data_IF_958823466385
#
_entry.id   IF_958823466385
#
_cell.length_a   1.000
_cell.length_b   1.000
_cell.length_c   1.000
_cell.angle_alpha   90.00
_cell.angle_beta   90.00
_cell.angle_gamma   90.00
#
_symmetry.space_group_name_H-M   'P 1'
#
loop_
_entity.id
_entity.type
_entity.pdbx_description
1 polymer ?
#
# COMPACT_ATOMS: atom_id res chain seq x y z
N UNK A 1 -23.88 4.20 56.44
CA UNK A 1 -22.41 4.79 55.58
C UNK A 1 -21.27 4.38 56.62
N UNK A 2 -20.21 3.80 57.47
CA UNK A 2 -19.42 4.24 58.13
C UNK A 2 -18.37 5.14 57.95
N UNK A 3 -17.78 5.85 58.90
CA UNK A 3 -16.76 6.61 59.11
C UNK A 3 -15.67 5.89 58.20
N UNK A 4 -15.15 4.79 57.98
CA UNK A 4 -14.46 4.20 57.20
C UNK A 4 -14.40 4.05 55.84
N UNK A 5 -15.85 4.28 55.74
CA UNK A 5 -16.12 4.10 53.92
C UNK A 5 -15.94 5.39 53.50
N UNK A 6 -15.98 6.30 54.16
CA UNK A 6 -15.56 7.98 53.78
C UNK A 6 -14.34 8.06 54.31
N UNK A 7 -13.98 7.66 54.57
CA UNK A 7 -12.43 7.58 54.40
C UNK A 7 -11.35 7.29 53.61
N UNK A 8 -11.99 5.78 53.58
CA UNK A 8 -11.58 4.95 51.89
C UNK A 8 -11.61 5.74 50.50
N UNK A 9 -13.19 6.20 50.76
CA UNK A 9 -13.60 6.70 49.33
C UNK A 9 -12.65 7.94 49.06
N UNK A 10 -12.38 9.10 50.10
CA UNK A 10 -11.44 10.28 49.70
C UNK A 10 -10.54 9.57 49.48
N UNK A 11 -9.56 8.56 49.77
CA UNK A 11 -8.06 8.03 49.58
C UNK A 11 -7.88 7.70 47.78
N UNK A 12 -9.22 6.88 47.72
CA UNK A 12 -9.29 6.21 46.13
C UNK A 12 -9.76 7.44 45.10
N UNK A 13 -10.72 8.86 45.80
CA UNK A 13 -11.18 9.33 44.46
C UNK A 13 -9.95 9.90 43.98
N UNK A 14 -8.65 10.29 44.05
CA UNK A 14 -7.56 11.10 42.97
C UNK A 14 -7.16 9.52 42.62
N UNK A 15 -6.72 8.55 42.72
CA UNK A 15 -6.76 7.42 41.79
C UNK A 15 -7.73 7.36 40.59
N UNK A 16 -9.15 7.05 41.18
CA UNK A 16 -10.14 6.89 40.39
C UNK A 16 -10.63 8.00 38.98
N UNK A 17 -10.12 9.30 39.63
CA UNK A 17 -10.57 10.56 39.05
C UNK A 17 -9.14 10.56 37.89
N UNK A 18 -7.72 9.91 38.33
CA UNK A 18 -6.90 9.81 37.50
C UNK A 18 -7.06 8.74 36.38
N UNK A 19 -7.54 7.84 36.50
CA UNK A 19 -8.06 6.84 35.86
C UNK A 19 -9.13 6.79 34.72
N UNK A 20 -9.89 7.69 35.13
CA UNK A 20 -10.63 8.27 34.19
C UNK A 20 -10.64 9.53 33.71
N UNK A 21 -9.55 10.35 34.11
CA UNK A 21 -9.21 11.09 33.01
C UNK A 21 -7.98 10.72 32.02
N UNK A 22 -7.23 9.34 32.33
CA UNK A 22 -6.12 9.03 31.79
C UNK A 22 -7.31 8.31 30.22
N UNK A 23 -8.41 8.15 30.99
CA UNK A 23 -9.37 6.91 29.91
C UNK A 23 -10.40 7.73 29.00
N UNK A 24 -10.38 9.17 29.54
CA UNK A 24 -11.33 10.78 28.56
C UNK A 24 -10.14 10.97 28.08
N UNK A 25 -9.28 11.59 28.55
CA UNK A 25 -7.91 11.69 27.55
C UNK A 25 -7.51 10.89 26.49
N UNK A 26 -7.69 9.51 26.44
CA UNK A 26 -7.60 8.58 25.61
C UNK A 26 -8.90 9.08 24.25
N UNK A 27 -10.16 8.75 25.14
CA UNK A 27 -11.43 8.74 24.27
C UNK A 27 -11.23 10.22 23.47
N UNK A 28 -10.67 11.23 24.40
CA UNK A 28 -10.68 12.57 23.58
C UNK A 28 -9.79 12.45 22.60
N UNK A 29 -8.77 12.17 22.81
CA UNK A 29 -7.79 11.80 21.74
C UNK A 29 -7.67 10.79 20.18
N UNK A 30 -8.93 9.88 20.54
CA UNK A 30 -9.72 9.00 19.69
C UNK A 30 -10.95 9.87 18.50
N UNK A 31 -11.50 10.70 19.60
CA UNK A 31 -12.19 11.99 18.85
C UNK A 31 -11.53 13.20 18.26
N UNK A 32 -10.31 13.38 18.21
CA UNK A 32 -9.85 14.41 17.31
C UNK A 32 -9.81 14.46 16.08
N UNK A 33 -9.77 12.89 15.60
CA UNK A 33 -10.10 12.51 14.54
C UNK A 33 -11.02 13.14 13.67
N UNK A 34 -12.42 13.31 14.55
CA UNK A 34 -13.81 13.64 13.76
C UNK A 34 -13.41 15.79 13.54
N UNK A 35 -12.54 16.11 14.28
CA UNK A 35 -12.25 17.53 14.19
C UNK A 35 -11.31 18.08 12.96
N UNK A 36 -10.39 17.50 12.98
CA UNK A 36 -9.37 17.79 11.63
C UNK A 36 -8.42 18.53 12.35
N UNK A 37 -8.88 19.28 13.40
CA UNK A 37 -7.80 20.42 13.97
C UNK A 37 -7.20 20.01 15.31
N UNK A 38 -6.20 19.46 14.31
CA UNK A 38 -4.58 19.80 14.89
C UNK A 38 -4.71 20.79 14.69
N UNK A 39 -4.38 21.67 16.11
CA UNK A 39 -3.98 23.00 15.90
C UNK A 39 -2.97 23.71 14.45
N UNK A 40 -3.69 24.78 13.98
CA UNK A 40 -3.59 25.92 12.86
C UNK A 40 -2.16 26.24 13.51
N UNK A 41 -1.42 25.25 14.42
CA UNK A 41 -0.10 25.96 14.50
C UNK A 41 0.91 26.58 12.73
N UNK A 42 1.26 27.71 12.95
CA UNK A 42 2.18 27.91 11.60
C UNK A 42 3.36 26.65 10.95
N UNK A 43 3.13 26.13 11.22
CA UNK A 43 3.95 24.68 10.90
C UNK A 43 4.38 24.82 9.22
N UNK A 44 5.17 25.02 8.30
CA UNK A 44 5.64 24.61 6.91
C UNK A 44 5.53 23.41 6.83
N UNK A 45 4.02 23.02 5.86
CA UNK A 45 4.36 21.71 5.26
C UNK A 45 4.91 21.06 5.93
N UNK A 46 5.76 20.01 5.70
CA UNK A 46 6.95 19.20 6.35
C UNK A 46 7.66 19.31 7.27
N UNK A 47 8.01 20.69 7.45
CA UNK A 47 9.11 21.03 8.07
C UNK A 47 9.25 20.62 9.27
N UNK A 48 8.07 20.30 9.87
CA UNK A 48 7.64 19.96 11.47
C UNK A 48 6.62 18.70 11.35
N UNK A 49 6.19 18.53 10.45
CA UNK A 49 5.80 17.12 11.16
C UNK A 49 6.02 16.07 12.12
N UNK A 50 5.88 16.64 13.57
CA UNK A 50 6.61 15.80 14.76
C UNK A 50 6.32 14.34 15.16
N UNK A 51 5.02 14.06 14.19
CA UNK A 51 4.51 12.53 14.13
C UNK A 51 4.97 11.90 13.34
N UNK A 52 6.08 12.71 12.16
CA UNK A 52 6.24 11.90 10.97
C UNK A 52 6.67 10.39 11.29
N UNK A 53 7.59 10.56 12.47
CA UNK A 53 8.27 8.79 12.74
C UNK A 53 7.72 8.22 13.30
N UNK A 54 6.28 8.66 14.27
CA UNK A 54 5.59 7.77 14.94
C UNK A 54 4.38 7.48 13.74
N UNK A 55 4.61 7.87 12.61
CA UNK A 55 3.33 7.79 11.68
C UNK A 55 3.78 6.48 10.84
N UNK A 56 5.24 6.99 10.65
CA UNK A 56 6.42 5.42 9.43
C UNK A 56 6.20 4.33 10.91
N UNK A 57 6.40 4.44 11.65
CA UNK A 57 6.14 3.07 13.18
C UNK A 57 5.11 2.88 12.93
N UNK A 58 4.56 3.08 13.35
CA UNK A 58 2.35 2.61 13.23
C UNK A 58 2.42 2.05 11.52
N UNK A 59 2.57 2.60 10.69
CA UNK A 59 2.81 2.05 9.20
C UNK A 59 3.08 0.74 9.24
N UNK A 60 4.35 0.54 9.90
CA UNK A 60 5.48 -0.38 9.50
C UNK A 60 4.97 -2.08 10.94
N UNK A 61 4.35 -0.87 11.98
CA UNK A 61 3.76 -1.94 12.82
C UNK A 61 2.04 -2.41 12.34
N UNK A 62 1.49 -1.92 11.71
CA UNK A 62 0.26 -1.78 10.51
C UNK A 62 0.24 -3.13 9.91
N UNK A 63 1.48 -2.41 9.37
CA UNK A 63 1.57 -3.42 8.15
C UNK A 63 2.19 -5.33 8.42
N UNK A 64 2.71 -5.15 9.87
CA UNK A 64 3.15 -6.64 10.52
C UNK A 64 1.97 -7.04 10.91
N UNK A 65 1.15 -6.57 11.77
CA UNK A 65 0.12 -6.99 12.62
C UNK A 65 -1.33 -6.90 12.28
N UNK A 66 -1.52 -6.19 11.29
CA UNK A 66 -3.02 -6.05 10.37
C UNK A 66 -3.23 -6.83 9.33
N UNK A 67 -3.94 -7.45 8.92
CA UNK A 67 -3.87 -8.47 7.78
C UNK A 67 -4.58 -7.51 6.65
N UNK A 68 -5.31 -6.59 6.89
CA UNK A 68 -5.88 -5.81 6.29
C UNK A 68 -4.70 -4.47 5.68
N UNK A 69 -3.92 -4.07 6.35
CA UNK A 69 -3.10 -2.87 6.12
C UNK A 69 -1.82 -3.94 5.23
N UNK A 70 -1.83 -5.28 5.64
CA UNK A 70 -0.32 -5.83 4.79
C UNK A 70 -1.09 -6.37 3.10
N UNK A 71 -2.86 -6.96 3.28
CA UNK A 71 -3.15 -6.91 2.43
C UNK A 71 -2.94 -5.56 1.12
N UNK A 72 -3.60 -4.49 1.85
CA UNK A 72 -2.93 -3.19 0.76
C UNK A 72 -2.14 -2.56 0.25
N UNK A 73 -0.60 -3.22 1.00
CA UNK A 73 0.20 -2.86 0.40
C UNK A 73 0.78 -3.65 -0.52
N UNK A 74 0.78 -5.30 -0.26
CA UNK A 74 1.12 -6.70 -1.16
C UNK A 74 -0.10 -6.35 -2.33
N UNK A 75 -1.15 -5.91 -2.66
CA UNK A 75 -2.11 -5.55 -3.99
C UNK A 75 -1.41 -4.72 -4.65
N UNK A 76 -0.81 -3.57 -4.21
CA UNK A 76 -0.37 -2.39 -4.61
C UNK A 76 0.95 -2.74 -5.54
N UNK A 77 1.61 -4.00 -5.03
CA UNK A 77 2.91 -4.34 -5.54
C UNK A 77 2.49 -5.25 -6.69
N UNK A 78 1.52 -6.27 -5.94
CA UNK A 78 1.03 -7.13 -7.49
C UNK A 78 0.69 -6.71 -8.59
N UNK A 79 -0.36 -5.49 -8.33
CA UNK A 79 -0.75 -4.87 -9.75
C UNK A 79 0.45 -3.94 -10.41
N UNK A 80 1.54 -3.57 -9.26
CA UNK A 80 2.32 -2.36 -9.98
C UNK A 80 3.47 -3.45 -10.74
N UNK A 81 4.07 -4.52 -9.83
CA UNK A 81 5.34 -5.10 -10.68
C UNK A 81 5.14 -6.81 -10.44
N UNK A 82 4.01 -7.22 -10.30
CA UNK A 82 3.94 -8.48 -10.05
C UNK A 82 3.61 -9.25 -11.42
N UNK A 83 3.57 -8.45 -12.29
CA UNK A 83 3.39 -8.63 -13.82
C UNK A 83 5.16 -9.19 -14.44
N UNK A 84 6.07 -8.56 -13.72
CA UNK A 84 7.41 -8.48 -14.33
C UNK A 84 7.58 -6.96 -14.73
N UNK A 85 9.11 -6.86 -15.20
CA UNK A 85 9.93 -5.64 -15.34
C UNK A 85 10.60 -5.82 -16.74
N UNK A 86 10.24 -5.37 -17.72
CA UNK A 86 11.45 -5.42 -18.87
C UNK A 86 12.42 -3.94 -18.64
N UNK A 87 13.35 -4.39 -19.51
CA UNK A 87 14.55 -3.62 -19.52
C UNK A 87 15.68 -3.54 -20.77
N UNK A 88 15.35 -2.37 -21.42
CA UNK A 88 15.46 -2.72 -23.10
C UNK A 88 16.08 -1.21 -23.20
N UNK A 89 17.57 -1.36 -23.58
CA UNK A 89 18.03 -0.30 -24.92
C UNK A 89 18.65 -0.44 -26.10
N UNK A 90 18.74 0.24 -26.76
CA UNK A 90 19.00 0.07 -28.53
C UNK A 90 20.63 0.03 -28.49
N UNK A 91 21.45 0.36 -27.41
CA UNK A 91 23.26 0.07 -27.55
C UNK A 91 23.38 -1.06 -26.74
N UNK A 92 23.82 -2.29 -27.86
CA UNK A 92 24.00 -3.48 -27.07
C UNK A 92 25.20 -3.25 -26.24
N UNK A 93 26.19 -2.63 -25.94
CA UNK A 93 27.23 -2.86 -24.63
C UNK A 93 26.55 -2.23 -22.98
N UNK A 94 25.53 -1.55 -23.25
CA UNK A 94 24.85 -0.40 -22.16
C UNK A 94 23.25 -1.64 -21.68
N UNK A 95 22.93 -2.22 -23.11
CA UNK A 95 22.06 -3.82 -22.89
C UNK A 95 22.63 -4.56 -21.86
N UNK A 96 23.43 -5.05 -22.35
CA UNK A 96 24.25 -5.64 -21.38
C UNK A 96 24.90 -6.00 -20.15
N UNK A 97 25.31 -4.31 -19.74
CA UNK A 97 26.19 -3.76 -18.26
C UNK A 97 24.57 -3.95 -17.75
N UNK A 98 23.41 -3.56 -17.91
CA UNK A 98 22.10 -3.08 -17.73
C UNK A 98 21.74 -4.57 -17.10
N UNK A 99 21.87 -5.84 -17.78
CA UNK A 99 20.86 -6.95 -17.37
C UNK A 99 22.34 -7.48 -16.71
N UNK A 100 23.31 -7.29 -16.68
CA UNK A 100 24.72 -7.65 -15.96
C UNK A 100 23.86 -7.01 -14.43
N UNK A 101 23.49 -5.77 -14.23
CA UNK A 101 23.30 -5.24 -12.98
C UNK A 101 22.05 -5.95 -12.51
N UNK A 102 21.01 -5.72 -13.19
CA UNK A 102 19.70 -6.79 -12.91
C UNK A 102 19.85 -7.48 -12.46
N UNK A 103 20.58 -8.90 -13.02
CA UNK A 103 21.01 -9.84 -12.42
C UNK A 103 21.79 -10.29 -11.48
N UNK A 104 22.91 -9.22 -11.23
CA UNK A 104 23.97 -9.03 -10.13
C UNK A 104 23.18 -9.51 -9.11
N UNK A 105 24.23 -10.96 -8.42
CA UNK A 105 23.30 -11.41 -6.61
C UNK A 105 23.33 -10.79 -5.90
N UNK A 106 23.80 -9.19 -5.72
CA UNK A 106 23.64 -8.20 -4.95
C UNK A 106 22.81 -7.25 -5.01
N UNK A 107 22.05 -7.31 -6.08
CA UNK A 107 21.44 -6.78 -6.60
C UNK A 107 20.09 -6.81 -6.47
N UNK A 108 19.77 -8.24 -7.14
CA UNK A 108 18.54 -9.17 -7.26
C UNK A 108 17.60 -8.53 -8.04
N UNK A 109 17.53 -7.01 -8.38
CA UNK A 109 16.53 -6.65 -8.91
C UNK A 109 14.96 -7.21 -9.11
N UNK A 110 15.37 -8.46 -9.99
CA UNK A 110 14.06 -9.04 -10.41
C UNK A 110 13.28 -9.52 -8.82
N UNK A 111 13.52 -9.96 -7.83
CA UNK A 111 12.78 -9.88 -6.64
C UNK A 111 12.79 -8.97 -5.61
N UNK A 112 13.70 -7.69 -5.64
CA UNK A 112 13.98 -6.48 -5.09
C UNK A 112 12.75 -5.65 -5.60
N UNK A 113 12.34 -5.45 -6.55
CA UNK A 113 11.23 -4.52 -7.22
C UNK A 113 10.16 -4.87 -6.45
N UNK A 114 9.76 -6.07 -5.91
CA UNK A 114 8.42 -5.99 -4.45
C UNK A 114 8.40 -5.40 -3.05
N UNK A 115 10.07 -5.69 -3.13
CA UNK A 115 10.70 -4.73 -1.65
C UNK A 115 10.41 -3.13 -1.69
N UNK A 116 10.89 -3.23 -2.72
CA UNK A 116 11.10 -1.66 -3.06
C UNK A 116 9.67 -0.70 -3.49
N UNK A 117 8.61 -1.36 -3.77
CA UNK A 117 7.40 -0.94 -4.16
C UNK A 117 6.68 -0.88 -2.96
N UNK A 118 6.62 -2.16 -2.08
CA UNK A 118 6.22 -2.27 -0.61
C UNK A 118 6.74 -1.36 0.26
N UNK A 119 8.17 -0.82 0.25
CA UNK A 119 8.66 0.09 1.26
C UNK A 119 7.88 1.91 0.68
N UNK A 120 8.08 1.69 -0.68
CA UNK A 120 7.05 3.18 -1.37
C UNK A 120 5.69 3.29 -0.79
N UNK A 121 5.19 1.88 -0.92
CA UNK A 121 3.58 2.14 -0.24
C UNK A 121 3.75 2.59 1.14
N UNK A 122 4.34 1.63 1.88
CA UNK A 122 4.34 1.69 3.28
C UNK A 122 4.69 2.98 3.96
N UNK A 123 6.11 3.34 3.59
CA UNK A 123 6.82 4.42 4.13
C UNK A 123 6.25 6.51 3.52
N UNK A 124 5.49 5.81 2.22
CA UNK A 124 5.10 6.96 1.18
C UNK A 124 6.69 7.27 0.24
N UNK A 125 8.49 7.00 1.47
CA UNK A 125 9.60 7.61 0.76
C UNK A 125 10.51 6.61 0.37
N UNK A 126 11.11 6.10 -0.36
CA UNK A 126 11.94 5.31 -0.57
C UNK A 126 13.47 5.94 -0.93
N UNK A 127 14.55 5.75 -0.05
CA UNK A 127 15.56 6.16 0.27
C UNK A 127 16.72 5.08 -0.76
N UNK A 128 17.65 5.28 -1.90
CA UNK A 128 18.05 4.58 -2.32
C UNK A 128 19.69 4.78 -2.51
N UNK A 129 20.43 3.87 -1.82
CA UNK A 129 21.70 4.22 -1.25
C UNK A 129 23.05 3.30 -2.32
N UNK A 130 23.03 3.81 -3.42
CA UNK A 130 23.98 3.87 -4.86
C UNK A 130 25.39 3.65 -4.26
N UNK A 131 25.94 2.31 -4.05
CA UNK A 131 27.08 2.39 -4.05
C UNK A 131 28.17 1.56 -5.58
N UNK A 132 28.81 2.44 -5.87
CA UNK A 132 29.63 1.59 -7.27
C UNK A 132 31.43 1.57 -6.82
N UNK A 133 31.74 0.26 -7.40
CA UNK A 133 32.87 -0.22 -7.34
C UNK A 133 33.50 0.87 -8.52
N UNK A 134 34.80 0.45 -8.70
CA UNK A 134 35.97 1.11 -9.14
C UNK A 134 36.19 0.25 -10.92
N UNK A 135 35.18 -0.96 -10.85
CA UNK A 135 34.92 -1.27 -12.48
C UNK A 135 33.50 -0.62 -12.74
N UNK A 136 32.95 0.36 -12.24
CA UNK A 136 31.43 0.77 -12.40
C UNK A 136 30.56 0.14 -12.17
N UNK A 137 30.77 -1.60 -11.60
CA UNK A 137 29.44 -1.99 -10.77
C UNK A 137 28.72 -1.02 -10.06
N UNK A 138 27.12 -0.78 -10.11
CA UNK A 138 26.71 0.29 -9.09
C UNK A 138 25.99 -1.27 -8.26
N UNK A 139 25.90 -0.90 -7.02
CA UNK A 139 24.71 -1.94 -5.63
C UNK A 139 24.25 -0.91 -5.13
N UNK A 140 22.46 -1.86 -5.15
CA UNK A 140 21.99 -0.48 -4.36
C UNK A 140 21.53 -1.18 -2.77
N UNK A 141 21.37 0.15 -1.77
CA UNK A 141 20.57 -0.66 -0.22
C UNK A 141 19.35 0.24 -0.25
N UNK A 142 18.54 -0.57 0.39
CA UNK A 142 17.43 0.51 0.88
C UNK A 142 17.88 0.94 2.34
N UNK A 143 17.51 2.48 2.74
CA UNK A 143 18.14 3.03 3.63
C UNK A 143 16.84 3.47 4.11
N UNK A 144 16.00 2.79 5.27
CA UNK A 144 14.74 2.91 6.37
C UNK A 144 14.27 4.49 5.52
N UNK A 145 13.16 5.06 5.48
CA UNK A 145 12.43 6.38 6.09
C UNK A 145 12.81 6.54 7.10
N UNK A 146 12.46 5.83 8.31
CA UNK A 146 12.32 5.67 9.80
C UNK A 146 13.59 5.87 9.70
N UNK A 147 14.91 5.83 9.27
CA UNK A 147 16.09 5.84 9.81
C UNK A 147 16.64 7.19 9.33
N UNK A 148 16.21 8.13 8.71
CA UNK A 148 16.77 9.55 8.16
C UNK A 148 15.76 10.26 9.11
N UNK A 149 16.61 11.07 9.21
CA UNK A 149 16.00 11.98 10.61
C UNK A 149 15.76 14.17 9.24
N UNK A 150 16.88 14.39 8.76
CA UNK A 150 16.21 14.95 7.79
C UNK A 150 16.97 15.20 6.33
N UNK A 151 15.79 16.06 5.82
CA UNK A 151 16.82 16.07 4.50
C UNK A 151 17.21 18.00 4.29
N UNK A 152 18.60 17.56 3.84
CA UNK A 152 19.21 19.13 3.59
C UNK A 152 18.44 19.23 1.84
N UNK A 153 18.49 20.50 1.72
CA UNK A 153 17.99 21.06 0.47
C UNK A 153 18.89 22.22 0.46
N UNK A 154 18.55 23.07 -0.84
CA UNK A 154 18.97 24.29 -1.42
C UNK A 154 18.38 25.28 -0.90
N UNK A 155 19.21 26.50 -0.20
CA UNK A 155 19.03 27.42 0.31
C UNK A 155 17.09 28.14 -0.62
N UNK A 156 17.05 28.20 -1.53
CA UNK A 156 15.84 28.97 -2.61
C UNK A 156 14.91 27.68 -3.02
N UNK A 157 15.15 26.11 -2.43
CA UNK A 157 14.92 25.63 -3.71
C UNK A 157 14.61 24.09 -2.73
N UNK A 158 13.55 24.49 -2.24
CA UNK A 158 13.30 23.17 -1.35
C UNK A 158 12.91 21.86 -1.97
N UNK A 159 12.60 21.32 -3.24
CA UNK A 159 12.74 20.15 -4.28
C UNK A 159 13.78 19.91 -4.49
N UNK A 160 15.17 21.03 -4.57
CA UNK A 160 16.40 20.62 -4.70
C UNK A 160 17.49 19.60 -3.32
N UNK A 161 17.09 18.66 -3.10
CA UNK A 161 17.55 17.98 -2.09
C UNK A 161 19.32 17.74 -2.31
N UNK A 162 20.44 17.94 -1.27
CA UNK A 162 21.29 18.24 -1.72
C UNK A 162 22.22 17.30 -0.71
N UNK A 163 21.84 16.51 0.83
CA UNK A 163 21.81 15.81 1.29
C UNK A 163 21.23 15.20 2.44
N UNK A 164 21.18 13.68 2.80
CA UNK A 164 20.27 13.31 3.21
C UNK A 164 20.70 12.81 4.94
N UNK A 165 21.07 13.11 6.06
CA UNK A 165 21.51 12.82 7.24
C UNK A 165 20.30 12.15 8.35
N UNK A 166 20.76 10.90 8.30
CA UNK A 166 20.27 9.55 9.18
C UNK A 166 20.16 9.97 10.56
N UNK A 167 19.51 9.18 11.68
CA UNK A 167 19.64 9.62 13.19
C UNK A 167 21.12 9.79 14.03
N UNK A 168 21.70 8.66 13.78
CA UNK A 168 22.92 8.64 13.55
C UNK A 168 24.58 9.80 13.55
N UNK A 169 23.56 10.09 12.34
CA UNK A 169 24.82 12.10 12.13
C UNK A 169 25.79 11.60 10.98
N UNK A 170 25.18 10.30 10.10
CA UNK A 170 25.55 10.18 8.50
C UNK A 170 25.35 10.88 7.91
N UNK A 171 25.97 11.79 7.18
CA UNK A 171 25.23 12.56 5.68
C UNK A 171 25.37 11.29 4.38
N UNK A 172 24.27 11.06 3.93
CA UNK A 172 24.38 10.62 2.48
C UNK A 172 24.28 12.02 1.43
N UNK A 173 24.88 11.78 0.59
CA UNK A 173 25.01 13.18 -0.37
C UNK A 173 23.86 12.87 -1.65
N UNK A 174 23.09 13.90 -2.10
CA UNK A 174 21.87 13.41 -3.16
C UNK A 174 22.48 13.42 -4.10
N UNK A 175 22.38 12.56 -5.25
CA UNK A 175 22.78 12.48 -6.68
C UNK A 175 22.50 13.46 -7.31
N UNK A 176 23.71 14.02 -7.99
CA UNK A 176 23.37 15.09 -8.59
C UNK A 176 24.30 14.92 -9.92
N UNK A 177 24.11 14.90 -11.03
CA UNK A 177 24.71 14.81 -12.31
C UNK A 177 25.46 15.42 -12.97
N UNK A 178 25.58 16.32 -12.17
CA UNK A 178 26.78 17.62 -12.68
C UNK A 178 28.04 17.66 -11.79
N UNK A 179 28.16 17.01 -10.78
CA UNK A 179 29.19 16.73 -9.99
C UNK A 179 29.37 15.52 -9.45
N UNK A 180 28.43 14.52 -9.96
CA UNK A 180 28.60 13.19 -9.42
C UNK A 180 30.08 12.33 -10.64
N UNK A 181 31.02 12.17 -10.14
CA UNK A 181 32.05 11.83 -10.94
C UNK A 181 33.77 10.86 -9.90
N UNK A 182 34.24 10.72 -10.48
CA UNK A 182 35.23 9.67 -9.83
C UNK A 182 36.06 10.80 -8.90
N UNK A 183 35.69 10.60 -7.90
CA UNK A 183 36.93 10.45 -6.99
C UNK A 183 38.23 10.53 -7.00
N UNK A 184 39.57 10.74 -5.95
CA UNK A 184 40.85 10.61 -5.97
C UNK A 184 41.00 9.09 -5.90
N UNK A 185 41.81 8.92 -6.36
CA UNK A 185 42.06 7.08 -6.45
C UNK A 185 41.13 6.28 -7.47
N UNK A 186 40.00 7.11 -8.32
CA UNK A 186 39.14 6.36 -8.98
C UNK A 186 38.36 5.69 -8.39
N UNK A 187 37.57 6.17 -7.39
CA UNK A 187 36.28 5.25 -6.49
C UNK A 187 35.55 6.41 -6.70
N UNK A 188 34.41 5.73 -6.87
CA UNK A 188 32.67 6.81 -6.79
C UNK A 188 32.56 6.69 -5.49
N UNK A 189 32.19 8.23 -4.55
CA UNK A 189 31.15 8.12 -3.59
C UNK A 189 30.07 7.52 -3.40
N UNK A 190 29.76 6.96 -2.27
CA UNK A 190 28.15 6.60 -2.10
C UNK A 190 27.41 7.73 -2.30
N UNK A 191 26.33 7.36 -2.99
CA UNK A 191 25.02 8.63 -2.93
C UNK A 191 23.91 7.80 -3.12
N UNK A 192 23.09 8.97 -2.47
CA UNK A 192 21.43 8.24 -2.11
C UNK A 192 20.35 9.38 -3.45
N UNK A 193 19.64 8.32 -3.65
CA UNK A 193 18.38 8.62 -4.62
C UNK A 193 17.40 8.83 -3.42
N UNK A 194 15.89 9.70 -3.50
CA UNK A 194 14.56 9.64 -2.56
C UNK A 194 13.72 10.01 -3.99
N UNK A 195 12.91 9.13 -3.74
CA UNK A 195 11.64 8.91 -4.46
C UNK A 195 10.21 8.80 -3.31
N UNK A 196 9.46 9.90 -3.67
CA UNK A 196 8.48 10.32 -2.97
C UNK A 196 7.25 9.77 -3.71
N UNK A 197 5.68 9.39 -2.87
CA UNK A 197 4.83 9.18 -3.49
C UNK A 197 3.50 10.29 -2.51
N UNK A 198 2.76 10.46 -2.74
CA UNK A 198 1.43 11.17 -2.23
C UNK A 198 1.92 12.52 -0.91
N UNK A 199 3.32 13.36 -2.03
CA UNK A 199 3.71 14.53 -1.37
C UNK A 199 2.80 15.60 -1.77
N UNK A 200 2.32 16.28 -1.03
CA UNK A 200 1.79 17.54 -0.78
C UNK A 200 3.07 18.61 -2.09
N UNK A 201 2.34 19.30 -2.69
CA UNK A 201 2.91 20.10 -3.64
C UNK A 201 3.90 20.87 -2.18
N UNK A 202 5.26 21.38 -2.81
CA UNK A 202 6.38 22.07 -2.17
C UNK A 202 6.78 21.20 -0.60
N UNK A 203 6.28 20.11 -0.42
CA UNK A 203 6.89 19.27 0.52
C UNK A 203 8.17 18.57 0.27
N UNK A 204 9.17 18.02 1.06
CA UNK A 204 10.19 17.13 1.15
C UNK A 204 9.76 15.42 0.97
N UNK A 205 8.98 15.36 1.83
CA UNK A 205 8.21 13.76 2.35
C UNK A 205 7.29 13.71 1.91
N UNK A 206 7.18 12.35 1.47
CA UNK A 206 6.09 11.60 0.92
C UNK A 206 5.56 10.77 2.06
N UNK A 207 4.02 10.90 1.94
CA UNK A 207 2.89 10.13 2.94
C UNK A 207 2.79 8.81 2.44
N UNK A 208 2.59 7.78 3.60
CA UNK A 208 2.38 6.39 3.35
C UNK A 208 1.16 6.53 3.01
N UNK A 209 0.51 4.93 1.94
CA UNK A 209 -0.44 4.95 1.79
C UNK A 209 -1.59 4.50 2.81
N UNK A 210 -0.87 3.63 3.92
CA UNK A 210 -1.76 3.27 4.99
C UNK A 210 -1.45 4.43 5.86
N UNK A 211 -0.87 5.53 5.67
CA UNK A 211 -1.38 6.44 6.72
C UNK A 211 -2.56 7.42 7.30
N UNK A 212 -3.66 7.68 6.02
CA UNK A 212 -4.99 7.86 6.69
C UNK A 212 -5.70 6.61 6.38
N UNK A 213 -5.50 5.47 6.75
CA UNK A 213 -6.59 4.26 7.17
C UNK A 213 -6.17 3.82 8.69
N UNK A 214 -4.65 4.21 9.16
CA UNK A 214 -4.40 4.15 10.59
C UNK A 214 -5.57 4.07 11.74
N UNK A 215 -6.05 4.81 11.79
CA UNK A 215 -7.02 4.90 12.65
C UNK A 215 -8.44 4.20 12.37
N UNK A 216 -8.78 3.76 11.45
CA UNK A 216 -9.65 3.36 10.96
C UNK A 216 -9.34 1.64 10.83
N UNK A 217 -8.33 1.27 10.71
CA UNK A 217 -7.82 -0.21 10.95
C UNK A 217 -7.91 -0.53 12.24
N UNK A 218 -7.20 -0.19 13.22
CA UNK A 218 -7.55 0.11 14.68
C UNK A 218 -8.67 -0.15 15.45
N UNK A 219 -9.82 0.40 14.75
CA UNK A 219 -10.97 1.22 14.68
C UNK A 219 -12.38 -0.24 14.56
N UNK A 220 -11.65 -0.90 13.81
CA UNK A 220 -11.84 -1.98 13.17
C UNK A 220 -11.24 -3.14 13.78
N UNK A 221 -10.34 -3.25 14.02
CA UNK A 221 -9.75 -4.38 14.82
C UNK A 221 -10.17 -4.14 16.35
N UNK A 222 -10.49 -3.34 17.36
CA UNK A 222 -10.98 -2.89 18.33
C UNK A 222 -12.52 -3.22 17.99
N UNK A 223 -13.34 -3.34 16.97
CA UNK A 223 -14.77 -3.90 16.95
C UNK A 223 -14.62 -5.64 16.98
N UNK A 224 -13.43 -5.67 15.76
CA UNK A 224 -13.68 -7.53 16.18
C UNK A 224 -13.77 -8.05 17.23
N UNK A 225 -12.72 -7.26 18.59
CA UNK A 225 -11.67 -7.99 19.52
C UNK A 225 -13.47 -7.95 20.55
N UNK A 226 -14.48 -6.46 20.72
CA UNK A 226 -15.28 -6.44 21.42
C UNK A 226 -16.30 -7.84 20.63
N UNK A 227 -17.00 -7.95 19.69
CA UNK A 227 -17.62 -8.34 19.08
C UNK A 227 -17.02 -10.01 18.82
N UNK A 228 -15.57 -10.35 19.40
CA UNK A 228 -15.32 -11.85 19.90
C UNK A 228 -15.28 -12.03 21.62
N UNK A 229 -15.63 -10.70 22.11
CA UNK A 229 -15.64 -10.48 23.95
C UNK A 229 -17.51 -10.89 24.36
N UNK A 230 -18.21 -10.01 23.38
CA UNK A 230 -19.39 -10.01 23.37
C UNK A 230 -19.97 -11.69 23.10
N UNK A 231 -19.52 -12.00 22.21
CA UNK A 231 -20.02 -13.90 21.49
C UNK A 231 -19.78 -14.71 22.80
N UNK A 232 -18.33 -14.48 23.41
CA UNK A 232 -18.09 -14.94 24.67
C UNK A 232 -18.95 -15.42 25.80
N UNK A 233 -19.39 -13.73 26.37
CA UNK A 233 -20.75 -13.29 27.18
C UNK A 233 -21.43 -14.20 26.73
N UNK A 234 -21.97 -13.87 25.34
CA UNK A 234 -23.40 -15.09 24.67
C UNK A 234 -23.38 -16.44 25.05
N UNK A 235 -22.01 -16.77 24.83
CA UNK A 235 -21.94 -17.94 25.53
C UNK A 235 -21.79 -18.62 26.80
N UNK A 236 -21.80 -17.79 27.23
CA UNK A 236 -21.19 -17.51 28.91
C UNK A 236 -22.88 -17.93 29.59
N UNK A 237 -23.08 -19.45 30.26
CA UNK A 237 -24.59 -19.10 30.85
C UNK A 237 -24.23 -18.63 31.86
N UNK A 238 -24.95 -17.43 32.42
CA UNK A 238 -24.65 -17.16 33.90
C UNK A 238 -25.96 -18.03 34.38
N UNK A 239 -25.75 -18.78 35.08
CA UNK A 239 -27.18 -19.06 36.50
C UNK A 239 -27.19 -18.05 37.28
N UNK A 240 -28.44 -18.01 37.62
CA UNK A 240 -29.21 -16.85 38.63
C UNK A 240 -30.19 -18.20 39.15
N UNK A 241 -29.61 -18.32 40.46
CA UNK A 241 -29.91 -19.11 41.66
C UNK A 241 -30.53 -18.45 42.74
N UNK A 242 -31.79 -18.39 42.90
CA UNK A 242 -33.09 -17.61 43.68
C UNK A 242 -33.03 -18.57 44.83
N UNK A 243 -32.93 -18.08 45.72
CA UNK A 243 -33.45 -18.95 47.05
C UNK A 243 -33.59 -18.13 48.06
N UNK A 244 -34.30 -18.61 49.41
CA UNK A 244 -34.50 -17.70 50.55
C UNK A 244 -33.13 -17.87 51.76
N UNK A 245 -32.56 -17.16 51.56
CA UNK A 245 -31.04 -17.14 52.43
C UNK A 245 -31.58 -16.75 54.06
N UNK A 246 -31.43 -16.92 54.88
CA UNK A 246 -31.18 -16.91 56.38
C UNK A 246 -30.56 -15.75 56.70
N UNK A 247 -29.37 -15.70 55.98
CA UNK A 247 -28.24 -14.68 56.60
C UNK A 247 -27.31 -14.22 54.88
N UNK A 248 -26.70 -13.44 55.04
CA UNK A 248 -25.91 -12.63 53.97
C UNK A 248 -24.68 -13.99 53.79
N UNK A 249 -23.75 -14.45 55.10
CA UNK A 249 -23.25 -15.41 55.55
C UNK A 249 -23.53 -17.05 54.92
N UNK A 250 -24.95 -17.26 54.79
CA UNK A 250 -25.47 -18.77 53.99
C UNK A 250 -25.31 -18.26 52.19
N UNK A 251 -25.71 -17.22 52.28
CA UNK A 251 -25.69 -16.63 50.69
C UNK A 251 -24.44 -16.32 50.27
N UNK A 252 -23.36 -16.36 50.63
CA UNK A 252 -21.64 -16.35 50.26
C UNK A 252 -21.35 -18.02 50.15
N UNK A 253 -21.40 -18.72 51.43
CA UNK A 253 -21.66 -19.89 51.28
C UNK A 253 -21.81 -20.67 50.37
N UNK A 254 -22.91 -20.73 49.98
CA UNK A 254 -23.75 -21.09 48.82
C UNK A 254 -23.19 -20.68 47.54
N UNK A 255 -22.97 -19.67 47.03
CA UNK A 255 -22.45 -19.04 46.29
C UNK A 255 -20.44 -19.57 45.99
N UNK A 256 -19.59 -19.45 47.00
CA UNK A 256 -18.77 -20.52 46.94
C UNK A 256 -18.62 -21.70 46.16
N UNK A 257 -19.45 -22.62 46.96
CA UNK A 257 -19.72 -23.87 46.86
C UNK A 257 -20.43 -24.26 45.44
N UNK A 258 -21.40 -23.53 44.42
CA UNK A 258 -21.39 -23.46 43.30
C UNK A 258 -20.34 -22.77 42.30
N UNK A 259 -19.57 -22.01 42.48
CA UNK A 259 -18.35 -21.92 42.00
C UNK A 259 -17.35 -22.53 42.26
N UNK A 260 -17.41 -23.81 43.10
CA UNK A 260 -16.64 -24.61 42.74
C UNK A 260 -16.77 -25.69 41.77
N UNK A 261 -18.08 -26.02 42.47
CA UNK A 261 -18.51 -26.88 41.37
C UNK A 261 -19.75 -27.03 40.55
N UNK A 262 -19.31 -26.04 39.21
CA UNK A 262 -20.70 -25.50 38.24
C UNK A 262 -21.21 -26.82 38.16
N UNK A 263 -22.51 -26.52 37.55
CA UNK A 263 -23.01 -27.62 36.57
C UNK A 263 -22.47 -28.06 35.70
N UNK A 264 -22.41 -28.93 35.04
CA UNK A 264 -21.56 -29.70 33.67
C UNK A 264 -22.73 -29.19 32.87
N UNK A 265 -21.95 -28.64 31.65
CA UNK A 265 -23.14 -28.81 30.39
C UNK A 265 -23.84 -30.25 29.82
N UNK A 266 -25.49 -30.30 29.88
CA UNK A 266 -26.31 -31.61 30.02
C UNK A 266 -26.55 -32.43 31.18
N UNK A 267 -26.05 -31.62 32.16
CA UNK A 267 -26.51 -31.97 33.31
C UNK A 267 -28.20 -31.75 33.69
N UNK A 268 -28.73 -33.09 34.11
CA UNK A 268 -30.21 -32.96 35.01
C UNK A 268 -29.56 -32.25 36.40
N UNK A 269 -30.03 -30.93 36.40
CA UNK A 269 -30.41 -30.51 37.86
C UNK A 269 -32.29 -30.76 38.21
N UNK A 270 -32.10 -31.47 39.95
CA UNK A 270 -32.80 -31.66 40.21
C UNK A 270 -33.02 -30.80 41.88
N UNK A 271 -33.95 -29.98 41.54
CA UNK A 271 -34.13 -28.81 42.57
C UNK A 271 -35.41 -29.21 43.25
N UNK A 272 -35.15 -28.95 44.77
CA UNK A 272 -36.78 -28.69 45.71
C UNK A 272 -37.39 -27.20 45.44
N UNK A 273 -38.35 -27.06 46.43
CA UNK A 273 -39.07 -25.73 45.85
C UNK A 273 -38.16 -24.21 47.11
N UNK A 274 -36.97 -25.03 47.10
CA UNK A 274 -36.45 -23.63 48.10
C UNK A 274 -35.68 -22.94 47.22
N UNK A 275 -35.10 -23.73 45.74
CA UNK A 275 -33.84 -23.20 44.67
C UNK A 275 -34.53 -23.15 43.68
N UNK A 276 -34.79 -21.61 43.10
CA UNK A 276 -34.92 -21.62 41.73
C UNK A 276 -34.08 -21.43 40.95
N UNK A 277 -33.48 -21.96 39.81
CA UNK A 277 -32.64 -21.94 38.99
C UNK A 277 -32.91 -21.51 37.79
N UNK A 278 -32.62 -20.04 36.91
CA UNK A 278 -32.98 -19.79 35.95
C UNK A 278 -31.38 -19.28 35.08
N UNK A 279 -31.70 -19.43 33.74
CA UNK A 279 -30.16 -19.43 32.77
C UNK A 279 -30.49 -17.71 32.19
N UNK A 280 -29.65 -16.63 32.47
CA UNK A 280 -29.53 -15.52 32.43
C UNK A 280 -28.79 -15.45 31.02
N UNK A 281 -29.24 -15.34 29.82
CA UNK A 281 -28.92 -14.64 28.61
C UNK A 281 -28.67 -13.66 28.28
N UNK A 282 -28.07 -12.98 28.08
CA UNK A 282 -27.68 -11.74 28.10
C UNK A 282 -28.52 -11.55 26.69
N UNK A 283 -29.84 -10.79 26.35
CA UNK A 283 -30.21 -10.36 25.19
C UNK A 283 -29.15 -9.14 24.51
N UNK A 284 -28.19 -9.51 23.99
CA UNK A 284 -27.36 -8.10 23.27
C UNK A 284 -28.33 -8.49 21.91
N UNK A 285 -29.06 -7.01 21.68
CA UNK A 285 -29.55 -7.25 20.35
C UNK A 285 -27.73 -6.57 19.30
N UNK A 286 -27.95 -7.78 18.49
CA UNK A 286 -26.68 -8.23 17.65
C UNK A 286 -26.60 -7.69 16.03
N UNK A 287 -28.21 -7.04 16.16
CA UNK A 287 -28.87 -6.93 14.58
C UNK A 287 -28.09 -5.88 13.85
N UNK A 288 -27.24 -5.09 14.69
CA UNK A 288 -26.76 -3.75 13.31
C UNK A 288 -25.21 -3.82 13.60
N UNK A 289 -24.77 -5.02 13.90
CA UNK A 289 -23.46 -5.06 14.21
C UNK A 289 -22.93 -5.42 13.10
N UNK A 290 -23.35 -6.29 12.00
CA UNK A 290 -22.95 -6.09 10.45
C UNK A 290 -22.84 -5.29 10.11
N UNK A 291 -24.06 -4.00 9.98
CA UNK A 291 -23.96 -2.92 9.38
C UNK A 291 -22.93 -1.74 9.73
N UNK A 292 -22.59 -1.98 11.28
CA UNK A 292 -21.29 -1.12 11.71
C UNK A 292 -19.84 -1.91 11.19
N UNK A 293 -19.49 -2.74 11.33
CA UNK A 293 -18.40 -3.20 10.75
C UNK A 293 -18.31 -3.42 9.43
N UNK A 294 -19.40 -3.26 8.49
CA UNK A 294 -19.35 -3.50 7.18
C UNK A 294 -19.01 -1.89 7.00
N UNK A 295 -19.78 -0.69 7.73
CA UNK A 295 -19.22 0.91 7.83
C UNK A 295 -17.80 1.10 7.31
N UNK A 296 -17.36 0.23 8.88
CA UNK A 296 -15.47 0.78 9.22
C UNK A 296 -14.79 0.30 7.93
N UNK A 297 -15.56 -1.38 7.42
CA UNK A 297 -14.49 -1.72 6.06
C UNK A 297 -14.51 -0.78 4.93
N UNK A 298 -15.68 -0.41 4.62
CA UNK A 298 -15.92 0.62 3.03
C UNK A 298 -15.23 1.85 3.73
N UNK A 299 -14.86 2.44 5.00
CA UNK A 299 -14.53 3.59 5.09
C UNK A 299 -12.75 3.03 4.78
N UNK A 300 -12.22 2.21 5.17
CA UNK A 300 -11.13 1.43 4.61
C UNK A 300 -10.61 1.32 3.20
N UNK A 301 -11.91 0.73 2.68
CA UNK A 301 -11.59 0.61 0.99
C UNK A 301 -11.63 1.91 0.61
N UNK A 302 -12.57 2.80 1.03
CA UNK A 302 -12.33 3.94 0.17
C UNK A 302 -11.16 4.51 0.32
N UNK A 303 -10.78 5.11 1.61
CA UNK A 303 -9.05 5.31 1.85
C UNK A 303 -8.17 4.84 0.64
N UNK A 304 -8.45 3.69 1.10
CA UNK A 304 -7.22 2.69 0.02
C UNK A 304 -7.53 2.62 -1.50
N UNK A 305 -8.90 3.56 -1.83
CA UNK A 305 -9.23 3.17 -3.38
C UNK A 305 -9.05 2.04 -4.11
N UNK A 306 -9.75 0.81 -3.20
CA UNK A 306 -9.34 0.28 -3.58
C UNK A 306 -11.53 -1.06 -3.22
N UNK A 307 -11.64 -1.58 -4.53
CA UNK A 307 -13.37 -1.90 -4.21
C UNK A 307 -13.63 -3.51 -2.91
N UNK A 308 -14.54 -3.47 -2.36
CA UNK A 308 -14.73 -4.34 -1.39
C UNK A 308 -14.35 -5.83 -1.20
N UNK A 309 -14.60 -5.83 -2.62
CA UNK A 309 -13.95 -7.50 -2.92
C UNK A 309 -12.84 -8.02 -2.82
N UNK A 310 -11.42 -6.73 -3.17
CA UNK A 310 -10.28 -6.63 -2.98
C UNK A 310 -9.86 -6.88 -1.06
N UNK A 311 -10.82 -7.27 -0.25
CA UNK A 311 -10.74 -6.71 1.19
C UNK A 311 -11.50 -8.29 1.34
N UNK A 312 -11.58 -9.19 0.86
CA UNK A 312 -12.19 -10.40 1.50
C UNK A 312 -13.47 -10.03 1.30
N UNK A 313 -14.69 -9.33 0.94
CA UNK A 313 -15.75 -8.93 0.97
C UNK A 313 -16.46 -9.03 -0.86
N UNK A 314 -16.74 -10.72 -1.34
CA UNK A 314 -17.56 -10.91 -2.67
C UNK A 314 -18.92 -10.71 -2.42
N UNK A 315 -19.92 -10.95 -1.12
CA UNK A 315 -21.26 -11.06 -1.18
C UNK A 315 -21.69 -9.99 -1.82
N UNK A 316 -22.51 -9.98 -2.70
CA UNK A 316 -22.89 -8.47 -3.30
C UNK A 316 -22.28 -8.09 -4.36
N UNK A 317 -21.25 -8.57 -4.71
CA UNK A 317 -20.87 -7.90 -6.23
C UNK A 317 -21.12 -9.03 -7.10
N UNK A 318 -22.12 -8.42 -8.17
CA UNK A 318 -22.32 -8.82 -9.59
C UNK A 318 -21.26 -8.70 -10.29
N UNK A 319 -20.39 -9.64 -11.41
CA UNK A 319 -19.75 -9.39 -12.26
C UNK A 319 -19.62 -8.03 -12.90
N UNK A 320 -20.84 -7.70 -13.38
CA UNK A 320 -21.09 -6.48 -13.89
C UNK A 320 -20.51 -5.25 -12.91
N UNK A 321 -21.44 -5.11 -11.78
CA UNK A 321 -20.47 -4.34 -10.99
C UNK A 321 -18.97 -4.50 -10.36
N UNK A 322 -18.61 -5.49 -10.19
CA UNK A 322 -17.42 -5.74 -9.89
C UNK A 322 -16.65 -5.15 -11.22
N UNK A 323 -16.76 -5.36 -12.19
CA UNK A 323 -16.35 -4.73 -13.44
C UNK A 323 -16.56 -3.19 -13.74
N UNK A 324 -17.53 -2.53 -13.24
CA UNK A 324 -17.99 -1.41 -13.27
C UNK A 324 -17.15 -0.60 -12.15
N UNK A 325 -16.38 -1.26 -10.76
CA UNK A 325 -15.97 -0.71 -9.81
C UNK A 325 -14.52 -0.92 -9.88
N UNK A 326 -13.82 -1.75 -11.03
CA UNK A 326 -12.54 -1.72 -11.18
C UNK A 326 -11.84 -0.72 -11.72
N UNK A 327 -12.73 0.39 -12.78
CA UNK A 327 -12.02 1.37 -13.83
C UNK A 327 -11.03 2.00 -12.78
N UNK A 328 -11.76 2.93 -11.97
CA UNK A 328 -10.87 3.71 -10.79
C UNK A 328 -10.10 3.03 -9.94
N UNK A 329 -9.82 1.55 -9.56
CA UNK A 329 -9.10 1.49 -9.26
C UNK A 329 -7.61 0.98 -10.23
N UNK A 330 -8.27 0.33 -11.59
CA UNK A 330 -6.85 0.23 -12.79
C UNK A 330 -6.53 1.65 -12.85
N UNK A 331 -6.97 2.25 -12.89
CA UNK A 331 -6.73 3.70 -13.29
C UNK A 331 -5.57 4.18 -11.69
N UNK A 332 -5.46 4.27 -10.61
CA UNK A 332 -4.86 4.64 -9.45
C UNK A 332 -3.57 3.89 -9.74
N UNK A 333 -3.66 1.78 -9.88
CA UNK A 333 -2.91 1.46 -10.37
C UNK A 333 -1.98 1.54 -11.43
N UNK A 334 -2.23 1.66 -12.41
CA UNK A 334 -1.48 1.89 -13.78
C UNK A 334 -0.68 3.64 -13.88
N UNK A 335 -0.93 4.78 -12.59
CA UNK A 335 -0.81 5.77 -12.57
C UNK A 335 1.04 5.45 -11.40
N UNK A 336 0.34 4.33 -10.51
CA UNK A 336 1.49 3.59 -9.53
C UNK A 336 2.34 3.27 -10.59
N UNK A 337 1.92 2.69 -10.96
CA UNK A 337 3.22 1.49 -12.26
C UNK A 337 3.87 2.53 -12.81
N UNK A 338 3.37 3.56 -13.31
CA UNK A 338 3.79 4.39 -14.54
C UNK A 338 4.99 5.30 -13.49
N UNK A 339 4.53 5.72 -12.48
CA UNK A 339 5.10 6.24 -11.58
C UNK A 339 6.80 5.11 -11.28
N UNK A 340 6.43 4.54 -10.64
CA UNK A 340 7.80 3.00 -10.83
C UNK A 340 8.26 2.90 -11.77
N UNK A 341 7.82 2.82 -13.06
CA UNK A 341 8.77 2.58 -14.03
C UNK A 341 9.44 3.69 -14.25
N UNK A 342 8.95 5.16 -13.76
CA UNK A 342 10.12 6.32 -14.16
C UNK A 342 11.23 6.08 -13.02
N UNK A 343 11.02 5.68 -11.78
CA UNK A 343 11.82 5.71 -10.75
C UNK A 343 12.96 5.07 -11.18
N UNK A 344 12.61 3.84 -11.72
CA UNK A 344 13.09 2.77 -12.40
C UNK A 344 14.14 2.85 -13.52
N UNK A 345 13.55 3.72 -14.71
CA UNK A 345 14.59 4.47 -15.77
C UNK A 345 15.41 5.76 -15.24
N UNK A 346 14.67 6.15 -13.97
CA UNK A 346 15.92 7.47 -13.35
C UNK A 346 16.83 6.30 -12.45
N UNK A 347 16.98 5.43 -11.57
CA UNK A 347 17.81 4.60 -11.23
C UNK A 347 18.53 4.24 -12.12
N UNK A 348 18.20 3.58 -13.04
CA UNK A 348 19.20 2.68 -14.35
C UNK A 348 20.05 3.89 -15.51
N UNK A 349 19.36 5.20 -15.18
CA UNK A 349 20.18 6.11 -15.72
C UNK A 349 21.20 6.64 -15.25
N UNK A 350 20.94 6.61 -13.81
CA UNK A 350 21.66 7.09 -12.71
C UNK A 350 23.53 6.05 -12.86
N UNK A 351 23.19 4.74 -12.85
CA UNK A 351 23.76 3.27 -12.48
C UNK A 351 24.49 3.07 -14.07
N UNK A 352 23.96 3.74 -15.32
CA UNK A 352 24.54 3.83 -16.44
C UNK A 352 25.76 4.77 -16.54
N UNK A 353 25.03 6.01 -16.03
CA UNK A 353 26.34 7.16 -16.05
C UNK A 353 27.62 7.30 -15.61
N UNK A 354 27.42 5.91 -14.34
CA UNK A 354 28.41 5.98 -13.72
C UNK A 354 29.37 4.88 -14.28
N UNK A 355 28.83 3.94 -14.81
CA UNK A 355 29.63 2.44 -15.59
C UNK A 355 30.12 3.29 -17.02
N UNK A 356 29.35 4.67 -17.36
CA UNK A 356 30.50 4.85 -18.83
C UNK A 356 31.18 5.82 -18.43
N UNK A 357 31.53 6.58 -16.81
CA UNK A 357 32.90 7.09 -16.74
C UNK A 357 33.91 6.12 -16.81
N UNK A 358 33.85 4.99 -16.77
CA UNK A 358 34.39 3.44 -16.65
C UNK A 358 34.99 3.16 -17.63
N UNK A 359 33.81 2.47 -18.32
CA UNK A 359 33.91 2.15 -19.69
C UNK A 359 33.44 2.83 -20.72
N UNK A 360 34.13 3.33 -22.09
CA UNK A 360 34.01 3.61 -22.60
C UNK A 360 32.99 3.50 -23.85
N UNK A 361 33.32 2.13 -24.01
CA UNK A 361 32.01 1.72 -24.63
C UNK A 361 30.35 1.29 -24.60
N UNK A 362 29.92 1.98 -23.31
CA UNK A 362 29.06 2.31 -22.55
C UNK A 362 28.67 3.83 -22.74
N UNK A 363 27.13 3.71 -23.63
CA UNK A 363 26.60 5.24 -24.11
C UNK A 363 25.43 5.68 -22.66
N UNK A 364 25.90 6.68 -22.25
CA UNK A 364 25.24 7.21 -20.78
C UNK A 364 23.60 7.69 -21.28
N UNK A 365 23.85 8.25 -22.56
CA UNK A 365 22.70 8.73 -23.26
C UNK A 365 21.53 7.84 -23.91
N UNK A 366 21.59 6.85 -23.90
CA UNK A 366 21.01 5.78 -24.73
C UNK A 366 19.93 5.89 -23.89
N UNK A 367 18.55 6.03 -24.70
CA UNK A 367 17.04 5.76 -24.12
C UNK A 367 16.69 4.56 -23.50
N UNK A 368 16.77 4.60 -22.13
CA UNK A 368 16.30 2.65 -21.79
C UNK A 368 15.01 3.65 -21.69
N UNK A 369 14.08 2.09 -22.05
CA UNK A 369 12.94 1.71 -21.76
C UNK A 369 12.68 0.60 -21.09
N UNK A 370 11.39 1.20 -20.07
CA UNK A 370 11.09 0.43 -18.90
C UNK A 370 10.18 0.10 -19.24
N UNK A 371 9.38 -1.30 -19.10
CA UNK A 371 7.72 -1.43 -19.67
C UNK A 371 7.82 -2.61 -18.55
N UNK A 372 6.26 -2.06 -17.77
CA UNK A 372 5.87 -3.38 -16.95
C UNK A 372 4.64 -3.65 -17.69
N UNK A 373 3.84 -4.99 -16.96
CA UNK A 373 2.86 -5.51 -17.99
C UNK A 373 1.52 -5.27 -17.27
N UNK A 374 0.83 -5.22 -18.35
CA UNK A 374 -0.55 -4.48 -18.45
C UNK A 374 -1.59 -4.52 -17.21
N UNK A 375 -1.69 -3.32 -16.38
CA UNK A 375 -2.60 -3.59 -15.10
C UNK A 375 -4.37 -3.61 -15.60
N UNK A 376 -4.95 -3.46 -17.05
CA UNK A 376 -5.67 -2.69 -17.86
C UNK A 376 -6.05 -4.59 -17.43
N UNK A 377 -7.36 -4.97 -16.70
CA UNK A 377 -8.59 -6.66 -16.99
C UNK A 377 -8.71 -5.65 -18.09
N UNK A 378 -8.28 -5.57 -19.60
CA UNK A 378 -9.38 -5.33 -20.44
C UNK A 378 -9.67 -6.80 -20.62
N UNK A 379 -10.77 -6.98 -21.01
CA UNK A 379 -12.02 -7.92 -21.37
C UNK A 379 -11.21 -8.36 -22.21
N UNK A 380 -10.10 -9.42 -23.06
CA UNK A 380 -9.88 -9.68 -24.21
C UNK A 380 -10.83 -10.20 -25.03
N UNK A 381 -11.67 -10.84 -24.48
CA UNK A 381 -12.77 -11.08 -25.20
C UNK A 381 -13.49 -9.99 -25.63
N UNK A 382 -13.92 -8.43 -24.75
CA UNK A 382 -14.58 -7.24 -25.55
C UNK A 382 -13.67 -6.42 -26.22
N UNK A 383 -12.45 -6.42 -25.92
CA UNK A 383 -11.47 -6.66 -27.19
C UNK A 383 -11.47 -6.92 -28.09
N UNK A 384 -11.30 -8.20 -28.31
CA UNK A 384 -11.22 -8.74 -29.56
C UNK A 384 -12.65 -8.92 -30.29
N UNK A 385 -13.76 -8.63 -29.66
CA UNK A 385 -15.12 -8.40 -29.83
C UNK A 385 -15.25 -6.82 -30.77
N UNK A 386 -14.89 -5.90 -30.22
CA UNK A 386 -14.74 -4.78 -30.62
C UNK A 386 -14.04 -4.39 -31.60
N UNK A 387 -12.76 -4.72 -31.89
CA UNK A 387 -11.70 -5.14 -32.74
C UNK A 387 -12.02 -6.01 -33.74
N UNK A 388 -13.44 -6.78 -33.44
CA UNK A 388 -13.98 -7.65 -34.60
C UNK A 388 -15.02 -7.10 -35.42
N UNK A 389 -15.32 -5.52 -35.11
CA UNK A 389 -16.21 -5.49 -35.28
C UNK A 389 -15.90 -3.67 -35.64
N UNK A 390 -14.67 -3.58 -35.56
CA UNK A 390 -13.76 -2.07 -35.77
C UNK A 390 -12.95 -2.63 -36.96
N UNK A 391 -12.31 -3.41 -36.67
CA UNK A 391 -11.27 -3.81 -37.55
C UNK A 391 -11.67 -3.82 -39.89
N UNK A 392 -13.12 -4.54 -39.68
CA UNK A 392 -13.35 -4.06 -41.36
C UNK A 392 -13.62 -2.83 -41.20
N UNK A 393 -14.44 -2.07 -40.55
CA UNK A 393 -14.56 -0.64 -40.86
C UNK A 393 -13.15 0.49 -41.52
N UNK A 394 -12.34 -0.05 -40.58
CA UNK A 394 -11.12 0.74 -40.63
C UNK A 394 -10.29 0.32 -41.65
N UNK A 395 -9.98 -1.11 -42.05
CA UNK A 395 -9.85 -1.93 -43.20
C UNK A 395 -10.73 -1.34 -44.74
N UNK A 396 -11.66 -1.26 -44.58
CA UNK A 396 -12.52 -0.10 -45.62
C UNK A 396 -11.69 1.23 -45.93
N UNK A 397 -11.60 2.09 -45.01
CA UNK A 397 -11.08 2.97 -45.17
C UNK A 397 -9.75 3.29 -45.18
N UNK A 398 -8.35 2.04 -45.54
CA UNK A 398 -7.45 2.13 -45.59
C UNK A 398 -7.38 1.51 -47.43
N UNK A 399 -8.66 0.73 -47.59
CA UNK A 399 -8.61 0.17 -48.67
C UNK A 399 -8.80 1.71 -49.70
N UNK A 400 -10.06 2.11 -49.38
CA UNK A 400 -10.44 3.58 -49.95
C UNK A 400 -9.37 4.76 -50.20
N UNK A 401 -8.25 4.72 -49.38
CA UNK A 401 -7.32 5.74 -49.37
C UNK A 401 -7.44 6.82 -48.57
N UNK A 402 -8.70 6.79 -47.89
CA UNK A 402 -9.06 7.85 -46.44
C UNK A 402 -7.79 7.87 -45.82
N UNK A 403 -7.16 6.97 -44.89
CA UNK A 403 -6.38 6.66 -43.78
C UNK A 403 -5.02 5.71 -44.42
N UNK A 404 -3.44 5.99 -43.77
CA UNK A 404 -2.77 5.33 -43.96
C UNK A 404 -2.16 4.01 -43.56
N UNK A 405 -1.55 3.11 -43.80
CA UNK A 405 -1.45 2.00 -43.14
C UNK A 405 -0.79 2.58 -41.76
N UNK A 406 -0.03 3.38 -41.35
CA UNK A 406 -0.05 3.78 -39.85
C UNK A 406 -0.96 3.81 -39.06
N UNK A 407 -1.72 4.73 -39.67
CA UNK A 407 -3.10 4.93 -38.79
C UNK A 407 -3.51 3.58 -38.46
N UNK A 408 -4.10 3.44 -40.02
CA UNK A 408 -4.66 1.52 -39.85
C UNK A 408 -3.93 0.63 -38.79
N UNK A 409 -2.99 0.46 -38.62
CA UNK A 409 -1.85 -0.07 -37.53
C UNK A 409 -2.23 -0.02 -36.30
N UNK A 410 -1.93 1.57 -35.97
CA UNK A 410 -2.63 2.09 -34.65
C UNK A 410 -3.88 2.02 -34.24
N UNK A 411 -4.55 1.93 -34.85
CA UNK A 411 -5.86 1.37 -34.49
C UNK A 411 -6.59 0.19 -34.16
N UNK A 412 -5.83 -0.53 -35.18
CA UNK A 412 -5.32 -2.61 -34.72
C UNK A 412 -4.62 -2.67 -33.28
N UNK A 413 -3.52 -2.34 -33.66
CA UNK A 413 -2.91 -2.51 -32.16
C UNK A 413 -3.45 -1.81 -30.73
N UNK A 414 -4.14 -0.87 -30.88
CA UNK A 414 -4.91 -0.22 -29.56
C UNK A 414 -6.11 -1.14 -29.33
N UNK A 415 -6.60 -1.98 -30.03
CA UNK A 415 -7.73 -2.61 -29.76
C UNK A 415 -7.39 -4.04 -29.18
N UNK A 416 -5.98 -4.68 -29.94
CA UNK A 416 -5.68 -5.38 -29.22
C UNK A 416 -4.89 -5.24 -28.10
N UNK A 417 -4.47 -4.16 -27.80
CA UNK A 417 -4.14 -3.89 -26.40
C UNK A 417 -2.47 -3.79 -26.06
N UNK A 418 -1.74 -3.87 -27.68
CA UNK A 418 -0.29 -4.32 -27.32
C UNK A 418 0.02 -2.50 -27.88
N UNK A 419 0.77 -2.05 -27.15
CA UNK A 419 1.92 -1.19 -28.18
C UNK A 419 2.75 -1.74 -28.68
N UNK A 420 2.53 -0.97 -30.29
CA UNK A 420 3.59 -1.82 -30.57
C UNK A 420 4.55 -0.27 -31.28
N UNK A 421 5.82 -0.45 -31.62
CA UNK A 421 7.01 0.54 -32.41
C UNK A 421 6.46 0.38 -33.65
N UNK A 422 5.13 1.23 -34.23
CA UNK A 422 4.36 0.98 -35.62
C UNK A 422 5.37 1.41 -36.56
N UNK A 423 6.69 2.60 -36.03
CA UNK A 423 7.89 2.92 -37.85
C UNK A 423 9.04 1.22 -37.34
N UNK A 424 9.14 0.50 -36.79
CA UNK A 424 9.61 -0.26 -36.84
C UNK A 424 9.04 -1.61 -37.13
N UNK A 425 7.29 -1.69 -37.40
CA UNK A 425 7.09 -2.45 -38.58
C UNK A 425 6.71 -2.17 -39.76
N UNK A 426 6.45 -0.82 -39.91
CA UNK A 426 6.42 -0.31 -41.20
C UNK A 426 7.66 -0.48 -42.28
N UNK A 427 8.48 -0.31 -41.45
CA UNK A 427 10.23 -0.61 -42.17
C UNK A 427 10.53 -2.13 -42.00
N UNK A 428 10.08 -3.20 -41.33
CA UNK A 428 10.51 -4.78 -41.67
C UNK A 428 8.89 -4.96 -42.44
N UNK A 429 7.84 -4.22 -42.63
CA UNK A 429 6.80 -4.51 -43.90
C UNK A 429 7.30 -4.34 -45.14
N UNK A 430 8.35 -4.99 -46.19
CA UNK A 430 8.32 -4.89 -47.68
C UNK A 430 6.81 -5.13 -47.86
N UNK A 431 6.34 -4.04 -48.58
CA UNK A 431 5.10 -4.30 -49.07
C UNK A 431 5.14 -4.70 -50.31
N UNK A 432 4.03 -5.98 -50.56
CA UNK A 432 4.34 -6.85 -51.67
C UNK A 432 3.18 -5.62 -52.60
N UNK A 433 4.35 -5.19 -53.85
CA UNK A 433 3.50 -4.45 -54.64
C UNK A 433 1.89 -5.13 -55.12
N UNK A 434 0.72 -4.58 -54.90
CA UNK A 434 -0.83 -4.52 -55.51
C UNK A 434 -0.23 -5.51 -56.48
N UNK A 435 -1.25 -6.74 -56.82
CA UNK A 435 -0.62 -7.62 -58.54
C UNK A 435 -1.58 -6.42 -59.33
N UNK A 436 -0.21 -6.56 -60.21
CA UNK A 436 -0.82 -5.40 -61.16
C UNK A 436 -2.20 -6.13 -62.19
N UNK A 437 -3.06 -4.65 -62.62
CA UNK A 437 -3.44 -5.01 -63.33
C UNK A 437 -3.73 -5.57 -64.53
N UNK A 438 -3.73 -7.15 -65.01
CA UNK A 438 -3.33 -7.61 -66.26
C UNK A 438 -4.49 -6.57 -67.11
N UNK A 439 -3.59 -5.91 -68.52
CA UNK A 439 -4.05 -5.50 -69.39
C UNK A 439 -4.92 -6.39 -70.12
N UNK A 440 -6.11 -6.37 -70.09
CA UNK A 440 -6.73 -6.63 -71.20
C UNK A 440 -6.29 -6.04 -72.53
N UNK A 441 -5.10 -6.67 -73.25
CA UNK A 441 -5.07 -6.35 -75.04
C UNK A 441 -5.44 -7.56 -75.58
N UNK A 442 -7.03 -7.75 -76.35
CA UNK A 442 -7.29 -7.71 -77.03
C UNK A 442 -9.11 -8.04 -77.13
#
# INVERSE_FOLDING_TARGET
MTLAEKWLGRLFQPLVDRTVREKLAVAEDDNSFLVGVRSLDDSPRDRLNPDRESVLEACLAAWRTDPIARRLVELTSEYVVGGGVDVACDHQPSQDFLRAFWTHPLNRMAIRMVELCDELTRSGNLFLLVSTDRVGMSYLRVVPAADIDRIEAAENDIEQSLAFVDKDGQVYPAYDAASDGLGEGGTFAPVMLHYTINRPAGAQWGESDLAPLLIWLRRYAAWLEDRMRLNRFRNAFIYRVKAAFTSEAARRTRQLELAANPPSPGSILVTDESEDWSVISPKLEALDAQTDGLALKKMIAAGAGVPMHFLAEPEGATRTTAEAAGGPTHRKFEQRQRFFLWLLRDLLGVVLQRRALVDGRVDPRVAIAVHGADISARDNVALADSGGKIGPLFEGLYQAGLIDAREYLRVVYRFVGEEVDLDALLAKAAIPEPPGKESDSE
#
